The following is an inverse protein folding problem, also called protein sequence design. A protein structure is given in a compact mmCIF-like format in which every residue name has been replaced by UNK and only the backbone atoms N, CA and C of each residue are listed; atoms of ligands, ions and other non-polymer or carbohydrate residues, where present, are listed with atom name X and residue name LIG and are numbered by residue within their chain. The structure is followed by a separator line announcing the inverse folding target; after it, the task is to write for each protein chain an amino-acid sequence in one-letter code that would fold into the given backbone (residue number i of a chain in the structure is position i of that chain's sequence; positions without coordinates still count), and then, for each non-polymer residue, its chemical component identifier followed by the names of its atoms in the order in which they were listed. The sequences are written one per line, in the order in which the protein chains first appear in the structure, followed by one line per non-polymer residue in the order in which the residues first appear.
data_IF_175859408438
#
_entry.id   IF_175859408438
#
_cell.length_a   1.000
_cell.length_b   1.000
_cell.length_c   1.000
_cell.angle_alpha   90.00
_cell.angle_beta   90.00
_cell.angle_gamma   90.00
#
_symmetry.space_group_name_H-M   'P 1'
#
loop_
_entity.id
_entity.type
_entity.pdbx_description
1 polymer ?
#
# COMPACT_ATOMS: atom_id res chain seq x y z
N UNK A 1 -7.65 12.81 25.93
CA UNK A 1 -8.50 11.91 26.58
C UNK A 1 -8.44 10.65 25.71
N UNK A 2 -8.27 9.82 26.25
CA UNK A 2 -8.64 8.80 25.31
C UNK A 2 -9.95 7.68 25.65
N UNK A 3 -10.44 8.00 24.24
CA UNK A 3 -11.96 6.83 24.31
C UNK A 3 -12.39 5.91 24.88
N UNK A 4 -12.95 5.29 26.27
CA UNK A 4 -12.82 4.19 26.88
C UNK A 4 -13.58 3.25 25.20
N UNK A 5 -13.01 2.68 24.94
CA UNK A 5 -13.37 1.76 23.62
C UNK A 5 -14.77 0.73 24.63
N UNK A 6 -16.12 0.99 23.89
CA UNK A 6 -16.94 0.41 23.92
C UNK A 6 -17.27 -1.31 24.24
N UNK A 7 -17.12 -2.30 24.79
CA UNK A 7 -16.74 -3.50 24.91
C UNK A 7 -15.61 -4.15 24.90
N UNK A 8 -14.32 -3.46 25.11
CA UNK A 8 -13.28 -3.77 24.79
C UNK A 8 -12.26 -3.91 25.98
N UNK A 9 -12.94 -3.77 27.26
CA UNK A 9 -12.30 -3.46 28.63
C UNK A 9 -12.31 -5.24 29.46
N UNK A 10 -11.11 -5.70 29.81
CA UNK A 10 -11.17 -6.68 30.73
C UNK A 10 -10.58 -8.30 29.79
N UNK A 11 -10.27 -9.46 30.45
CA UNK A 11 -9.74 -10.39 29.84
C UNK A 11 -10.81 -11.00 29.10
N UNK A 12 -11.85 -11.23 28.60
CA UNK A 12 -13.13 -11.92 27.88
C UNK A 12 -13.13 -11.05 26.90
N UNK A 13 -12.60 -9.53 26.75
CA UNK A 13 -12.96 -8.72 25.55
C UNK A 13 -12.38 -9.62 24.21
N UNK A 14 -13.27 -9.47 23.19
CA UNK A 14 -13.14 -9.90 22.03
C UNK A 14 -11.26 -9.63 21.39
N UNK A 15 -11.26 -8.41 21.80
CA UNK A 15 -9.76 -7.96 21.06
C UNK A 15 -8.87 -8.75 22.40
N UNK A 16 -8.89 -8.60 23.17
CA UNK A 16 -7.91 -9.78 24.19
C UNK A 16 -7.98 -11.20 23.93
N UNK A 17 -8.86 -11.57 23.75
CA UNK A 17 -9.22 -13.19 23.10
C UNK A 17 -8.32 -13.48 21.46
N UNK A 18 -8.42 -12.39 20.83
CA UNK A 18 -7.49 -12.44 19.47
C UNK A 18 -6.45 -11.79 19.53
N UNK A 19 -6.22 -11.03 20.75
CA UNK A 19 -4.51 -10.77 20.74
C UNK A 19 -3.81 -11.80 21.69
N UNK A 20 -4.27 -12.57 22.22
CA UNK A 20 -4.07 -14.27 22.91
C UNK A 20 -3.79 -15.15 22.31
N UNK A 21 -4.80 -15.20 21.09
CA UNK A 21 -5.07 -16.57 20.13
C UNK A 21 -3.23 -15.60 19.19
N UNK A 22 -3.38 -14.81 18.94
CA UNK A 22 -2.59 -14.21 18.00
C UNK A 22 -1.24 -14.31 18.18
N UNK A 23 -0.96 -14.12 19.82
CA UNK A 23 0.01 -14.40 20.45
C UNK A 23 1.22 -15.92 20.57
N UNK A 24 0.11 -16.69 20.47
CA UNK A 24 0.11 -18.17 20.70
C UNK A 24 0.33 -19.07 19.37
N UNK A 25 -0.44 -17.96 18.15
CA UNK A 25 -0.97 -18.90 16.92
C UNK A 25 0.62 -19.64 16.30
N UNK A 26 1.67 -18.96 16.60
CA UNK A 26 2.98 -18.98 15.79
C UNK A 26 3.26 -20.55 16.41
N UNK A 27 3.22 -21.16 17.50
CA UNK A 27 3.34 -22.45 18.27
C UNK A 27 2.42 -23.02 17.86
N UNK A 28 1.04 -22.93 18.24
CA UNK A 28 -0.14 -23.57 17.60
C UNK A 28 -0.04 -24.24 16.39
N UNK A 29 0.04 -23.42 15.13
CA UNK A 29 0.59 -23.61 13.82
C UNK A 29 1.35 -24.54 14.41
N UNK A 30 2.79 -24.29 14.67
CA UNK A 30 3.93 -25.32 14.40
C UNK A 30 3.57 -26.98 14.97
N UNK A 31 2.26 -27.25 16.32
CA UNK A 31 2.29 -27.82 16.53
C UNK A 31 1.00 -28.95 16.13
N UNK A 32 0.70 -28.39 14.32
CA UNK A 32 -0.54 -29.04 13.99
C UNK A 32 -1.42 -29.05 14.87
N UNK A 33 -2.08 -27.80 15.56
CA UNK A 33 -3.50 -28.20 16.70
C UNK A 33 -4.83 -27.19 16.11
N UNK A 34 -4.09 -26.83 14.92
CA UNK A 34 -4.96 -25.41 14.14
C UNK A 34 -6.78 -26.02 14.47
N UNK A 35 -6.43 -27.75 13.91
CA UNK A 35 -7.43 -28.38 13.97
C UNK A 35 -8.45 -28.17 15.13
N UNK A 36 -8.19 -28.21 16.46
CA UNK A 36 -8.69 -27.91 17.85
C UNK A 36 -8.97 -26.98 18.61
N UNK A 37 -8.43 -25.58 17.35
CA UNK A 37 -8.77 -24.40 18.20
C UNK A 37 -10.37 -24.31 17.12
N UNK A 38 -11.34 -23.97 17.42
CA UNK A 38 -12.65 -23.65 17.26
C UNK A 38 -12.85 -21.91 17.63
N UNK A 39 -11.39 -21.50 17.16
CA UNK A 39 -11.94 -19.79 17.15
C UNK A 39 -12.26 -19.40 15.61
N UNK A 40 -13.20 -18.84 15.67
CA UNK A 40 -13.67 -18.13 14.34
C UNK A 40 -12.81 -16.82 14.03
N UNK A 41 -12.95 -15.92 13.36
CA UNK A 41 -12.55 -14.20 13.13
C UNK A 41 -13.23 -13.82 12.28
N UNK A 42 -14.08 -13.01 11.91
CA UNK A 42 -14.34 -12.27 10.91
C UNK A 42 -13.69 -11.56 10.06
N UNK A 43 -13.38 -11.43 8.83
CA UNK A 43 -12.44 -10.28 8.08
C UNK A 43 -13.58 -9.90 7.21
N UNK A 44 -13.72 -8.40 7.49
CA UNK A 44 -15.13 -7.43 6.98
C UNK A 44 -14.07 -6.41 5.65
N UNK A 45 -13.56 -6.59 4.86
CA UNK A 45 -12.91 -5.79 3.78
C UNK A 45 -13.59 -4.76 3.08
N UNK A 46 -12.63 -3.75 3.11
CA UNK A 46 -13.42 -2.69 1.80
C UNK A 46 -14.45 -2.10 2.64
N UNK A 47 -14.70 -2.07 3.76
CA UNK A 47 -15.51 -1.16 4.69
C UNK A 47 -16.13 0.21 4.18
N UNK A 48 -15.32 0.88 4.05
CA UNK A 48 -15.58 2.37 2.89
C UNK A 48 -16.05 2.21 1.79
N UNK A 49 -16.23 1.08 1.29
CA UNK A 49 -16.71 0.95 -0.01
C UNK A 49 -18.08 0.47 0.04
N UNK A 50 -18.64 0.13 1.19
CA UNK A 50 -20.27 0.11 1.13
C UNK A 50 -21.27 1.21 1.38
N UNK A 51 -20.83 1.73 0.06
CA UNK A 51 -21.48 3.00 -0.45
C UNK A 51 -22.21 2.74 -1.81
N UNK A 52 -23.47 3.35 -1.62
CA UNK A 52 -24.70 2.99 -2.74
C UNK A 52 -25.98 2.94 -2.06
N UNK A 53 -27.01 2.78 -2.61
CA UNK A 53 -28.61 1.66 -2.86
C UNK A 53 -28.69 1.19 -2.10
N UNK A 54 -27.49 0.11 -2.71
CA UNK A 54 -27.72 -1.29 -2.74
C UNK A 54 -27.05 -1.35 -1.00
N UNK A 55 -26.24 -0.98 -0.48
CA UNK A 55 -25.61 -1.27 1.02
C UNK A 55 -26.39 -0.08 1.96
N UNK A 56 -27.48 0.49 2.07
CA UNK A 56 -28.44 1.21 2.26
C UNK A 56 -28.41 0.85 3.75
N UNK A 57 -27.87 1.48 4.95
CA UNK A 57 -27.37 0.61 6.51
C UNK A 57 -26.90 -0.30 6.77
N UNK A 58 -26.24 -0.91 6.07
CA UNK A 58 -25.10 -1.89 6.03
C UNK A 58 -24.05 -1.50 7.43
N UNK A 59 -23.26 -0.26 7.04
CA UNK A 59 -22.31 0.25 8.49
C UNK A 59 -23.25 0.38 9.40
N UNK A 60 -24.72 0.55 9.72
CA UNK A 60 -25.05 0.58 10.97
C UNK A 60 -25.24 -0.65 11.56
N UNK A 61 -25.81 -1.37 10.94
CA UNK A 61 -26.15 -3.06 11.17
C UNK A 61 -24.81 -3.35 11.61
N UNK A 62 -23.50 -3.00 10.39
CA UNK A 62 -22.54 -3.67 11.17
C UNK A 62 -22.02 -3.08 12.57
N UNK A 63 -22.36 -1.65 13.12
CA UNK A 63 -22.06 -1.35 14.29
C UNK A 63 -22.81 -2.14 15.30
N UNK A 64 -24.45 -2.47 15.13
CA UNK A 64 -24.95 -3.06 15.82
C UNK A 64 -24.69 -4.81 16.20
N UNK A 65 -24.04 -5.48 15.14
CA UNK A 65 -22.93 -6.62 15.01
C UNK A 65 -22.00 -6.49 15.95
N UNK A 66 -20.99 -5.28 15.91
CA UNK A 66 -19.86 -5.29 16.66
C UNK A 66 -19.93 -5.49 17.85
N UNK A 67 -21.16 -4.65 18.55
CA UNK A 67 -21.55 -4.56 19.71
C UNK A 67 -22.43 -6.30 20.52
N UNK A 68 -23.10 -6.66 20.15
CA UNK A 68 -23.21 -7.83 20.30
C UNK A 68 -22.83 -9.10 19.78
N UNK A 69 -21.68 -8.96 19.13
CA UNK A 69 -21.01 -10.36 18.88
C UNK A 69 -19.91 -10.54 19.57
N UNK A 70 -19.91 -11.89 19.41
CA UNK A 70 -18.44 -12.61 20.44
C UNK A 70 -17.68 -12.86 19.77
N UNK A 71 -17.86 -13.09 18.55
CA UNK A 71 -16.62 -12.95 17.49
C UNK A 71 -16.07 -12.08 17.23
N UNK A 72 -14.03 -12.42 17.12
CA UNK A 72 -13.74 -10.94 16.60
C UNK A 72 -13.78 -10.40 15.36
N UNK A 73 -13.84 -9.46 14.85
CA UNK A 73 -14.33 -8.41 13.84
C UNK A 73 -13.31 -7.72 13.54
N UNK A 74 -12.81 -8.09 11.95
CA UNK A 74 -11.87 -6.83 11.53
C UNK A 74 -11.95 -6.39 10.56
N UNK A 75 -12.13 -5.09 10.49
CA UNK A 75 -12.54 -4.18 9.36
C UNK A 75 -11.39 -3.81 9.00
N UNK A 76 -11.32 -3.36 7.56
CA UNK A 76 -10.01 -2.82 6.64
C UNK A 76 -10.90 -2.02 5.70
N UNK A 77 -10.00 -0.98 5.97
CA UNK A 77 -10.87 0.41 5.38
C UNK A 77 -9.50 1.16 4.27
N UNK A 78 -9.52 1.52 3.43
CA UNK A 78 -8.42 2.25 2.63
C UNK A 78 -8.56 3.99 3.09
N UNK A 79 -9.74 4.34 3.76
CA UNK A 79 -9.85 5.75 3.89
C UNK A 79 -10.94 5.72 5.17
N UNK A 80 -9.66 6.51 5.99
CA UNK A 80 -10.25 6.34 7.06
C UNK A 80 -11.80 7.93 7.32
N UNK A 81 -10.95 8.80 6.48
CA UNK A 81 -11.66 9.92 6.73
C UNK A 81 -12.83 10.33 5.86
N UNK A 82 -13.21 9.34 5.45
CA UNK A 82 -14.49 9.05 4.89
C UNK A 82 -16.02 9.12 6.16
N UNK A 83 -17.25 10.07 6.18
CA UNK A 83 -18.08 10.10 7.49
C UNK A 83 -18.38 8.93 7.83
N UNK A 84 -18.53 7.93 7.15
CA UNK A 84 -19.28 6.35 7.22
C UNK A 84 -18.00 5.49 8.31
N UNK A 85 -16.83 5.55 7.96
CA UNK A 85 -15.87 4.87 9.19
C UNK A 85 -15.27 5.76 9.76
N UNK A 86 -15.54 7.37 10.20
CA UNK A 86 -15.73 8.04 11.08
C UNK A 86 -16.69 7.47 12.37
N UNK A 87 -17.74 7.07 12.12
CA UNK A 87 -18.83 6.50 13.03
C UNK A 87 -18.25 4.95 13.65
N UNK A 88 -17.72 4.17 12.98
CA UNK A 88 -17.31 2.87 12.94
C UNK A 88 -16.01 2.71 14.22
N UNK A 89 -15.50 3.48 13.35
CA UNK A 89 -14.24 3.99 14.15
C UNK A 89 -14.27 4.60 15.52
N UNK A 90 -15.26 5.08 16.04
CA UNK A 90 -15.26 5.05 17.75
C UNK A 90 -16.06 3.84 18.82
N UNK A 91 -16.13 2.29 17.69
CA UNK A 91 -15.88 1.51 18.01
C UNK A 91 -15.27 -0.10 18.17
N UNK A 92 -14.13 1.00 17.09
CA UNK A 92 -13.16 -0.38 16.88
C UNK A 92 -11.71 0.24 17.05
N UNK A 93 -11.14 -0.35 17.95
CA UNK A 93 -9.33 -0.27 17.67
C UNK A 93 -8.88 0.29 16.08
N UNK A 94 -8.39 1.56 16.50
CA UNK A 94 -8.48 2.44 15.16
C UNK A 94 -6.66 1.89 15.34
N UNK A 95 -6.31 1.45 14.12
CA UNK A 95 -5.06 0.78 13.76
C UNK A 95 -4.74 1.39 12.33
N UNK A 96 -4.08 2.13 12.54
CA UNK A 96 -3.24 3.32 11.29
C UNK A 96 -2.20 2.86 10.46
N UNK A 97 -2.11 2.10 9.28
CA UNK A 97 -1.19 1.76 8.47
C UNK A 97 -0.86 2.92 7.77
N UNK A 98 1.07 2.83 7.83
CA UNK A 98 1.61 3.98 7.55
C UNK A 98 2.08 3.85 5.81
N UNK A 99 2.21 4.86 4.99
CA UNK A 99 3.01 4.11 3.77
C UNK A 99 4.88 3.86 4.22
N UNK A 100 4.86 3.33 4.27
CA UNK A 100 6.13 2.39 4.09
C UNK A 100 7.72 3.14 3.25
N UNK A 101 8.45 3.63 4.87
CA UNK A 101 9.75 4.35 3.58
C UNK A 101 10.71 3.92 2.67
N UNK A 102 10.99 4.79 1.90
CA UNK A 102 11.53 3.98 0.25
C UNK A 102 12.73 3.35 0.88
N UNK A 103 13.95 3.67 1.86
CA UNK A 103 14.36 2.51 2.48
C UNK A 103 13.89 1.25 2.69
N UNK A 104 13.05 0.77 3.16
CA UNK A 104 12.06 0.20 3.50
C UNK A 104 11.62 -1.06 2.44
N UNK A 105 11.08 -0.45 1.53
CA UNK A 105 10.46 -0.99 0.22
C UNK A 105 11.76 -1.10 -0.50
N UNK A 106 13.19 -0.82 -0.97
CA UNK A 106 14.18 -1.22 -1.70
C UNK A 106 14.90 -2.43 -0.45
N UNK A 107 14.82 -2.13 0.57
CA UNK A 107 15.13 -3.84 1.26
C UNK A 107 14.34 -4.91 1.14
N UNK A 108 13.25 -4.33 1.17
CA UNK A 108 12.39 -5.77 0.56
C UNK A 108 12.31 -6.25 -0.73
N UNK A 109 12.14 -5.52 -1.83
CA UNK A 109 12.03 -5.78 -3.05
C UNK A 109 13.50 -6.48 -3.41
N UNK A 110 14.87 -6.13 -2.70
CA UNK A 110 16.12 -6.88 -3.33
C UNK A 110 16.18 -7.59 -2.62
N UNK A 111 15.40 -7.82 -1.48
CA UNK A 111 15.39 -9.23 -0.98
C UNK A 111 14.34 -10.40 -1.76
N UNK A 112 13.25 -9.99 -2.25
CA UNK A 112 12.86 -10.54 -3.30
C UNK A 112 13.47 -11.01 -4.83
N UNK A 113 14.07 -9.87 -5.19
CA UNK A 113 14.98 -9.79 -6.18
C UNK A 113 15.93 -11.26 -5.69
N UNK A 114 16.78 -11.34 -5.05
CA UNK A 114 17.68 -12.03 -4.34
C UNK A 114 17.35 -13.69 -4.46
N UNK A 115 16.15 -13.99 -3.91
CA UNK A 115 15.05 -15.02 -4.04
C UNK A 115 14.69 -15.38 -5.25
N UNK A 116 15.06 -14.98 -6.24
CA UNK A 116 14.56 -14.90 -7.76
C UNK A 116 15.42 -15.19 -8.43
N UNK A 117 16.91 -14.63 -8.11
CA UNK A 117 18.28 -14.46 -8.70
C UNK A 117 17.96 -13.65 -9.58
N UNK A 118 17.65 -12.55 -9.73
CA UNK A 118 17.27 -11.62 -10.44
C UNK A 118 18.42 -10.19 -10.20
N UNK A 119 19.09 -9.37 -10.54
CA UNK A 119 19.73 -8.54 -9.97
C UNK A 119 19.34 -6.98 -10.95
N UNK A 120 18.69 -6.42 -9.46
CA UNK A 120 18.06 -5.00 -10.13
C UNK A 120 19.25 -3.61 -9.62
N UNK A 121 19.17 -2.97 -10.79
CA UNK A 121 20.30 -1.28 -10.12
C UNK A 121 19.62 -0.66 -9.11
N UNK A 122 20.81 0.02 -8.27
CA UNK A 122 19.68 0.57 -7.76
C UNK A 122 19.22 1.89 -7.15
N UNK A 123 19.58 2.90 -8.83
CA UNK A 123 19.16 3.39 -9.31
C UNK A 123 17.87 3.70 -10.19
N UNK A 124 17.65 1.94 -10.98
CA UNK A 124 16.03 2.50 -11.46
C UNK A 124 15.44 1.70 -10.74
N UNK A 125 15.31 1.06 -9.56
CA UNK A 125 14.98 0.66 -8.17
C UNK A 125 14.10 1.40 -7.58
N UNK A 126 14.71 3.25 -7.52
CA UNK A 126 14.48 3.97 -6.89
C UNK A 126 13.65 5.06 -7.82
N UNK A 127 13.79 4.88 -8.90
CA UNK A 127 12.95 5.74 -9.99
C UNK A 127 11.62 4.74 -9.70
N UNK A 128 11.89 3.73 -9.73
CA UNK A 128 10.35 2.61 -10.48
C UNK A 128 9.74 2.79 -8.59
N UNK A 129 10.11 2.89 -7.75
CA UNK A 129 9.72 3.33 -6.44
C UNK A 129 9.02 4.65 -6.37
N UNK A 130 9.79 5.80 -6.86
CA UNK A 130 8.90 7.02 -6.92
C UNK A 130 8.02 7.32 -8.49
N UNK A 131 8.12 6.30 -8.99
CA UNK A 131 6.72 6.33 -10.15
C UNK A 131 5.33 5.71 -9.23
N UNK A 132 5.29 4.57 -8.46
CA UNK A 132 4.99 3.71 -7.91
C UNK A 132 4.20 4.40 -6.66
N UNK A 133 4.43 5.82 -6.15
CA UNK A 133 4.08 6.56 -5.21
C UNK A 133 4.53 5.36 -3.89
N UNK A 134 5.15 5.07 -3.67
CA UNK A 134 5.60 4.07 -2.60
C UNK A 134 4.59 2.75 -2.27
N UNK A 135 3.32 2.41 -3.40
CA UNK A 135 2.85 1.43 -3.03
C UNK A 135 3.69 0.16 -3.43
N UNK A 136 3.66 -0.71 -2.56
CA UNK A 136 4.51 -2.05 -2.44
C UNK A 136 3.86 -2.87 -3.70
N UNK A 137 1.77 -2.98 -3.73
CA UNK A 137 1.92 -4.05 -4.78
C UNK A 137 2.22 -3.85 -6.27
N UNK A 138 2.16 -2.11 -6.47
CA UNK A 138 2.40 -1.66 -7.75
C UNK A 138 4.25 -2.00 -8.00
N UNK A 139 5.09 -1.59 -6.79
CA UNK A 139 6.34 -1.94 -6.94
C UNK A 139 6.53 -3.08 -7.59
N UNK A 140 6.18 -3.89 -6.74
CA UNK A 140 6.65 -5.57 -7.34
C UNK A 140 5.98 -5.77 -8.66
N UNK A 141 4.41 -5.41 -8.64
CA UNK A 141 3.95 -5.68 -10.24
C UNK A 141 4.91 -4.81 -11.25
N UNK A 142 5.94 -3.32 -11.07
CA UNK A 142 6.38 -2.72 -12.25
C UNK A 142 7.50 -3.47 -11.96
N UNK A 143 8.40 -3.98 -10.88
CA UNK A 143 9.53 -5.02 -11.21
C UNK A 143 9.03 -5.97 -11.84
N UNK A 144 8.28 -6.81 -11.62
CA UNK A 144 7.98 -7.97 -12.67
C UNK A 144 8.04 -8.07 -14.01
N UNK A 145 7.42 -6.52 -14.09
CA UNK A 145 7.21 -6.67 -15.15
C UNK A 145 7.96 -5.97 -16.15
N UNK A 146 9.21 -5.38 -15.35
CA UNK A 146 10.94 -4.89 -15.65
C UNK A 146 11.58 -6.26 -16.17
N UNK A 147 11.47 -7.08 -15.13
CA UNK A 147 11.89 -8.63 -15.21
C UNK A 147 11.73 -9.58 -16.38
N UNK A 148 10.11 -9.50 -17.05
CA UNK A 148 9.41 -10.36 -18.04
C UNK A 148 9.94 -9.16 -19.34
N UNK A 149 10.07 -8.11 -19.49
CA UNK A 149 10.11 -7.30 -20.77
C UNK A 149 11.91 -7.70 -20.96
N UNK A 150 12.60 -8.01 -20.37
CA UNK A 150 14.18 -8.77 -20.49
C UNK A 150 14.81 -9.34 -19.71
N UNK A 151 14.48 -10.38 -20.51
CA UNK A 151 15.08 -11.85 -21.02
C UNK A 151 16.43 -11.10 -20.69
N UNK A 152 17.73 -11.35 -19.35
CA UNK A 152 19.08 -11.08 -19.73
C UNK A 152 19.55 -10.83 -20.32
N UNK A 153 20.56 -8.99 -20.69
CA UNK A 153 21.42 -8.18 -21.08
C UNK A 153 21.31 -7.26 -19.97
N UNK A 154 22.85 -7.13 -19.29
CA UNK A 154 24.05 -7.13 -19.60
C UNK A 154 24.45 -7.21 -21.28
N UNK A 155 24.28 -6.16 -21.83
CA UNK A 155 24.42 -5.73 -22.73
C UNK A 155 23.53 -4.45 -23.43
N UNK A 156 23.90 -3.19 -22.58
CA UNK A 156 24.48 -1.51 -23.19
C UNK A 156 24.35 -0.62 -22.06
N UNK A 157 25.62 -1.40 -21.17
CA UNK A 157 26.95 -0.10 -20.89
C UNK A 157 27.55 0.32 -21.86
N UNK A 158 27.28 0.87 -22.71
CA UNK A 158 28.44 1.04 -23.62
C UNK A 158 27.95 2.30 -25.31
N UNK A 159 27.08 1.52 -26.10
CA UNK A 159 26.79 1.94 -27.37
C UNK A 159 25.14 2.26 -28.26
N UNK A 160 24.37 1.70 -27.13
CA UNK A 160 23.07 1.93 -28.19
C UNK A 160 21.88 2.78 -27.95
N UNK A 161 22.47 4.32 -27.24
CA UNK A 161 21.68 5.30 -26.74
C UNK A 161 20.53 5.92 -27.46
N UNK A 162 20.18 5.71 -29.11
CA UNK A 162 19.30 6.29 -29.92
C UNK A 162 18.10 5.23 -29.84
N UNK A 163 18.40 4.15 -30.43
CA UNK A 163 17.69 3.05 -30.94
C UNK A 163 16.07 2.59 -30.12
N UNK A 164 16.34 2.18 -29.44
CA UNK A 164 15.55 1.65 -28.39
C UNK A 164 14.52 1.74 -27.35
N UNK A 165 14.98 3.26 -27.40
CA UNK A 165 13.93 4.37 -26.21
C UNK A 165 12.54 4.65 -26.81
N UNK A 166 12.06 3.74 -27.96
CA UNK A 166 10.87 3.91 -27.96
C UNK A 166 9.48 3.47 -27.61
N UNK A 167 9.56 2.54 -26.93
CA UNK A 167 8.26 1.34 -26.64
C UNK A 167 8.53 1.35 -24.97
N UNK A 168 7.15 1.71 -24.18
CA UNK A 168 7.35 1.46 -22.64
C UNK A 168 7.69 1.75 -21.64
N UNK A 169 9.43 2.84 -22.02
CA UNK A 169 9.81 3.28 -21.19
C UNK A 169 9.77 4.87 -20.80
N UNK A 170 8.80 5.21 -21.27
CA UNK A 170 8.48 6.88 -21.16
C UNK A 170 7.32 6.86 -19.47
N UNK A 171 7.79 7.32 -18.48
CA UNK A 171 7.11 7.35 -17.23
C UNK A 171 6.60 8.84 -17.72
N UNK A 172 5.16 9.40 -17.04
CA UNK A 172 4.49 10.53 -16.92
C UNK A 172 5.38 11.46 -16.98
N UNK A 173 6.42 11.41 -16.45
CA UNK A 173 7.79 12.62 -16.37
C UNK A 173 8.60 12.44 -17.65
N UNK A 174 9.23 11.39 -18.47
CA UNK A 174 9.84 11.67 -19.34
C UNK A 174 9.18 12.20 -20.25
N UNK A 175 7.65 11.85 -20.46
CA UNK A 175 6.52 12.55 -21.34
C UNK A 175 6.86 13.82 -21.09
N UNK A 176 6.80 14.08 -20.07
CA UNK A 176 6.47 15.70 -19.60
C UNK A 176 7.99 16.58 -20.27
N UNK A 177 9.34 15.78 -20.18
CA UNK A 177 10.70 16.16 -20.55
C UNK A 177 10.44 15.99 -22.18
N UNK A 178 10.07 15.03 -22.80
CA UNK A 178 9.92 15.15 -24.36
C UNK A 178 8.91 16.42 -24.70
N UNK A 179 7.84 16.48 -23.81
CA UNK A 179 6.79 17.99 -24.25
C UNK A 179 7.03 19.16 -24.01
N UNK A 180 8.12 19.28 -22.57
CA UNK A 180 8.40 20.69 -22.82
C UNK A 180 9.39 21.15 -23.59
N UNK A 181 9.81 20.70 -24.71
CA UNK A 181 11.00 21.18 -25.61
C UNK A 181 10.60 22.12 -26.84
N UNK A 182 9.19 21.93 -26.94
CA UNK A 182 8.56 22.08 -27.69
C UNK A 182 7.44 23.46 -28.03
N UNK A 183 7.87 24.92 -27.44
CA UNK A 183 7.63 25.85 -27.06
C UNK A 183 8.12 27.03 -27.10
N UNK A 184 9.73 27.25 -27.11
CA UNK A 184 10.51 28.37 -27.71
C UNK A 184 11.08 28.25 -29.13
N UNK A 185 10.59 28.93 -29.85
CA UNK A 185 11.43 29.62 -31.07
C UNK A 185 10.12 30.38 -31.40
N UNK A 186 9.51 31.52 -31.68
CA UNK A 186 10.31 32.95 -31.13
C UNK A 186 9.34 34.02 -31.03
N UNK A 187 9.51 34.68 -29.93
CA UNK A 187 9.28 36.33 -29.77
C UNK A 187 9.48 36.77 -28.66
N UNK A 188 10.61 37.63 -28.65
CA UNK A 188 10.65 38.28 -27.21
C UNK A 188 10.28 38.93 -26.28
N UNK A 189 10.82 38.47 -24.58
CA UNK A 189 10.46 39.28 -24.05
C UNK A 189 11.44 38.57 -22.92
N UNK A 190 12.84 39.14 -22.77
CA UNK A 190 13.64 39.55 -21.59
C UNK A 190 12.74 39.37 -19.98
N UNK A 191 12.90 38.26 -19.45
CA UNK A 191 12.61 38.52 -17.79
C UNK A 191 13.70 38.15 -17.24
N UNK A 192 14.64 38.21 -16.47
CA UNK A 192 15.44 38.21 -15.50
C UNK A 192 15.68 37.13 -14.68
N UNK A 193 16.29 36.33 -14.29
CA UNK A 193 15.75 35.41 -12.71
C UNK A 193 16.67 36.23 -11.78
N UNK A 194 16.05 37.71 -11.10
CA UNK A 194 16.99 37.62 -9.78
C UNK A 194 15.51 38.34 -9.28
N UNK A 195 15.24 37.73 -8.17
CA UNK A 195 14.19 38.26 -7.34
C UNK A 195 12.90 37.19 -6.96
N UNK A 196 12.99 36.58 -6.35
CA UNK A 196 12.29 35.51 -5.76
C UNK A 196 13.22 34.61 -4.15
N UNK A 197 14.21 35.30 -3.58
CA UNK A 197 14.86 35.20 -1.82
C UNK A 197 14.96 36.47 -1.54
N UNK A 198 13.75 36.85 -1.09
CA UNK A 198 13.73 37.34 0.36
C UNK A 198 11.89 37.23 0.72
#
# INVERSE_FOLDING_TARGET
MRRQLVGQNGPASPANRLFNWLSSWQADYAADLASQLSSHVLIMDEVDGMAGNEDRGGMQELIAVIKTSRVPIICLCNDRQSPKVRSLANYCLDLRFHRPRMEQIKAAVLSLACRESVTIGNHVLEGIIAASNQDMRQVINSVQMWCTDGTAADKEISLGAAGAQKNLRLGPFDVILIAAPLSESENSLTCSLNGCLQ
#
